data_IF_444399493988
#
_entry.id   IF_444399493988
#
_cell.length_a   1.000
_cell.length_b   1.000
_cell.length_c   1.000
_cell.angle_alpha   90.00
_cell.angle_beta   90.00
_cell.angle_gamma   90.00
#
_symmetry.space_group_name_H-M   'P 1'
#
loop_
_entity.id
_entity.type
_entity.pdbx_description
1 polymer ?
#
# COMPACT_ATOMS: atom_id res chain seq x y z
N UNK A 1 27.31 24.26 7.93
CA UNK A 1 26.55 23.51 7.88
C UNK A 1 25.52 22.65 7.20
N UNK A 2 25.95 21.40 7.70
CA UNK A 2 24.96 19.83 6.47
C UNK A 2 23.57 20.35 6.09
N UNK A 3 23.26 20.46 4.83
CA UNK A 3 21.58 20.57 4.53
C UNK A 3 20.81 20.59 5.35
N UNK A 4 20.56 18.72 5.76
CA UNK A 4 20.12 18.14 7.10
C UNK A 4 19.73 18.78 8.61
N UNK A 5 20.90 19.59 8.97
CA UNK A 5 21.08 20.19 10.23
C UNK A 5 20.32 21.38 10.38
N UNK A 6 20.52 22.26 9.10
CA UNK A 6 19.87 23.47 8.93
C UNK A 6 18.00 23.07 9.07
N UNK A 7 17.55 22.43 7.93
CA UNK A 7 16.37 21.80 7.80
C UNK A 7 15.45 21.23 9.37
N UNK A 8 16.31 20.57 9.74
CA UNK A 8 15.77 20.04 11.32
C UNK A 8 15.73 21.28 12.65
N UNK A 9 16.45 22.12 12.37
CA UNK A 9 16.31 23.48 13.08
C UNK A 9 15.59 24.50 13.10
N UNK A 10 15.46 24.78 11.46
CA UNK A 10 14.07 25.76 10.78
C UNK A 10 12.73 24.72 11.42
N UNK A 11 12.71 23.50 11.60
CA UNK A 11 11.37 22.56 11.59
C UNK A 11 11.15 22.32 13.32
N UNK A 12 12.16 22.79 14.06
CA UNK A 12 12.07 22.65 15.67
C UNK A 12 11.56 24.22 15.92
N UNK A 13 11.77 25.39 15.05
CA UNK A 13 11.63 26.47 15.47
C UNK A 13 10.02 27.21 15.10
N UNK A 14 9.69 26.30 14.00
CA UNK A 14 8.23 26.93 13.34
C UNK A 14 7.04 25.55 14.10
N UNK A 15 7.41 24.32 14.69
CA UNK A 15 6.39 23.48 15.27
C UNK A 15 6.16 24.52 16.21
N UNK A 16 6.44 24.90 17.10
CA UNK A 16 5.38 25.62 18.54
C UNK A 16 4.69 26.85 18.28
N UNK A 17 4.83 27.46 16.79
CA UNK A 17 4.55 28.98 16.50
C UNK A 17 3.67 28.13 15.64
N UNK A 18 3.52 26.90 14.94
CA UNK A 18 2.78 26.76 13.69
C UNK A 18 1.14 26.40 14.88
N UNK A 19 -0.05 26.88 14.21
CA UNK A 19 -0.90 26.76 14.78
C UNK A 19 -2.11 25.46 14.26
N UNK A 20 -2.69 24.96 14.57
CA UNK A 20 -3.64 23.71 14.15
C UNK A 20 -4.42 24.33 12.97
N UNK A 21 -4.72 25.85 13.57
CA UNK A 21 -5.55 26.26 12.15
C UNK A 21 -4.81 26.41 11.08
N UNK A 22 -3.78 27.31 11.26
CA UNK A 22 -3.17 27.40 9.77
C UNK A 22 -2.53 26.09 9.38
N UNK A 23 -2.21 24.81 9.07
CA UNK A 23 -2.28 23.00 9.27
C UNK A 23 -3.34 23.36 8.36
N UNK A 24 -4.71 23.03 9.42
CA UNK A 24 -6.07 23.06 8.84
C UNK A 24 -6.49 23.80 7.35
N UNK A 25 -6.04 25.18 7.47
CA UNK A 25 -6.24 26.40 6.08
C UNK A 25 -5.57 25.86 5.00
N UNK A 26 -3.96 25.18 5.53
CA UNK A 26 -3.48 24.67 4.43
C UNK A 26 -3.75 23.41 3.08
N UNK A 27 -4.69 22.73 4.48
CA UNK A 27 -5.31 21.86 3.69
C UNK A 27 -4.08 20.00 3.38
N UNK A 28 -2.70 20.62 3.84
CA UNK A 28 -1.46 19.57 3.89
C UNK A 28 -0.65 19.77 5.24
N UNK A 29 -0.78 18.89 6.04
CA UNK A 29 -0.06 18.65 7.76
C UNK A 29 1.90 18.40 7.08
N UNK A 30 2.67 19.07 7.86
CA UNK A 30 3.89 19.34 7.53
C UNK A 30 4.28 17.24 7.28
N UNK A 31 3.77 16.53 8.05
CA UNK A 31 3.93 14.91 8.01
C UNK A 31 3.75 14.88 6.25
N UNK A 32 3.34 14.99 5.71
CA UNK A 32 2.76 14.61 4.23
C UNK A 32 4.03 15.21 3.55
N UNK A 33 4.56 16.38 3.85
CA UNK A 33 5.90 17.01 3.04
C UNK A 33 7.39 16.21 3.74
N UNK A 34 7.63 16.00 4.88
CA UNK A 34 8.09 15.05 5.21
C UNK A 34 8.48 13.45 5.00
N UNK A 35 7.37 12.68 4.53
CA UNK A 35 7.16 11.67 4.13
C UNK A 35 7.54 11.68 2.43
N UNK A 36 7.09 12.55 2.10
CA UNK A 36 7.04 12.75 0.60
C UNK A 36 8.75 13.10 0.06
N UNK A 37 9.40 14.31 0.93
CA UNK A 37 10.93 14.57 1.22
C UNK A 37 11.45 13.22 1.20
N UNK A 38 11.28 12.32 1.95
CA UNK A 38 12.18 11.12 2.66
C UNK A 38 12.74 11.50 3.85
N UNK A 39 12.37 12.46 4.39
CA UNK A 39 13.11 13.25 5.84
C UNK A 39 13.00 12.63 7.22
N UNK A 40 13.47 11.03 7.08
CA UNK A 40 13.31 10.63 8.38
C UNK A 40 13.23 11.07 9.66
N UNK A 41 14.32 11.92 9.48
CA UNK A 41 14.43 12.81 11.21
C UNK A 41 13.81 13.69 10.88
N UNK A 42 13.02 14.55 10.19
CA UNK A 42 11.81 15.11 10.43
C UNK A 42 10.61 14.40 10.98
N UNK A 43 10.13 13.34 9.93
CA UNK A 43 9.00 12.88 10.40
C UNK A 43 9.00 12.34 12.11
N UNK A 44 10.67 11.76 12.39
CA UNK A 44 10.22 11.30 13.87
C UNK A 44 10.02 12.41 15.14
N UNK A 45 10.58 13.91 14.44
CA UNK A 45 10.46 15.12 15.34
C UNK A 45 8.89 15.37 15.50
N UNK A 46 8.50 15.07 14.31
CA UNK A 46 7.12 15.40 14.15
C UNK A 46 6.41 14.60 14.62
N UNK A 47 6.41 12.96 14.56
CA UNK A 47 5.86 12.46 15.30
C UNK A 47 5.81 12.71 16.62
N UNK A 48 6.63 12.80 17.24
CA UNK A 48 7.29 12.89 18.62
C UNK A 48 6.79 14.49 19.38
N UNK A 49 6.34 15.22 18.48
CA UNK A 49 5.38 16.52 18.77
C UNK A 49 4.13 16.20 18.11
N UNK A 50 3.69 15.10 18.60
CA UNK A 50 2.05 14.54 18.65
C UNK A 50 1.20 15.12 17.32
N UNK A 51 1.92 15.18 16.10
CA UNK A 51 1.11 15.25 14.93
C UNK A 51 0.54 14.11 14.16
N UNK A 52 -0.42 14.15 13.74
CA UNK A 52 -1.43 13.19 13.79
C UNK A 52 -0.82 12.48 12.42
N UNK A 53 -0.42 10.71 12.37
CA UNK A 53 -0.06 10.49 11.59
C UNK A 53 -0.61 9.99 10.41
N UNK A 54 -2.07 10.31 10.38
CA UNK A 54 -3.20 9.65 9.52
C UNK A 54 -4.01 10.78 8.85
N UNK A 55 -3.44 12.42 9.37
CA UNK A 55 -3.91 13.31 8.45
C UNK A 55 -4.36 12.96 6.87
N UNK A 56 -5.34 13.43 6.48
CA UNK A 56 -5.76 13.32 4.76
C UNK A 56 -5.41 14.56 4.46
N UNK A 57 -4.74 14.38 3.30
CA UNK A 57 -4.99 15.80 2.18
C UNK A 57 -6.15 16.76 2.56
N UNK A 58 -6.60 17.59 2.18
CA UNK A 58 -7.85 17.74 1.51
C UNK A 58 -8.42 17.77 0.31
N UNK A 59 -9.59 17.71 0.02
CA UNK A 59 -9.99 17.06 -1.36
C UNK A 59 -9.37 17.79 -2.83
N UNK A 60 -9.07 18.84 -2.23
CA UNK A 60 -8.84 20.47 -3.47
C UNK A 60 -7.36 19.55 -3.95
N UNK A 61 -6.56 19.33 -2.92
CA UNK A 61 -5.10 18.90 -2.92
C UNK A 61 -5.20 17.69 -3.60
N UNK A 62 -5.33 16.97 -2.97
CA UNK A 62 -5.33 15.09 -3.16
C UNK A 62 -5.99 14.91 -4.61
N UNK A 63 -7.10 15.88 -5.11
CA UNK A 63 -7.30 16.06 -6.47
C UNK A 63 -6.13 16.24 -7.80
N UNK A 64 -5.57 16.93 -6.67
CA UNK A 64 -4.12 17.12 -8.35
C UNK A 64 -3.03 16.21 -8.18
N UNK A 65 -3.53 15.11 -7.62
CA UNK A 65 -2.69 14.01 -7.88
C UNK A 65 -3.47 12.76 -8.86
N UNK A 66 -3.41 12.38 -9.83
CA UNK A 66 -3.66 11.11 -10.79
C UNK A 66 -4.17 9.95 -9.83
N UNK A 67 -3.27 9.92 -8.45
CA UNK A 67 -3.88 8.72 -8.24
C UNK A 67 -4.99 8.92 -6.56
N UNK A 68 -5.07 10.59 -6.27
CA UNK A 68 -5.97 10.74 -5.26
C UNK A 68 -5.46 10.36 -3.97
N UNK A 69 -3.95 10.44 -3.95
CA UNK A 69 -3.10 10.01 -2.71
C UNK A 69 -3.42 11.05 -1.64
N UNK A 70 -3.59 10.47 -0.09
CA UNK A 70 -4.22 11.46 0.68
C UNK A 70 -3.21 11.47 1.93
N UNK A 71 -2.74 10.29 2.09
CA UNK A 71 -2.09 9.98 3.69
C UNK A 71 -0.55 9.95 3.54
N UNK A 72 0.36 10.38 4.64
CA UNK A 72 2.03 10.49 4.75
C UNK A 72 2.54 9.07 4.24
N UNK A 73 1.70 7.74 4.75
CA UNK A 73 2.39 6.74 4.18
C UNK A 73 2.42 6.43 2.91
N UNK A 74 1.36 6.86 2.16
CA UNK A 74 0.89 6.69 0.59
C UNK A 74 2.47 7.52 -0.04
N UNK A 75 2.56 8.72 0.24
CA UNK A 75 3.22 9.10 0.23
C UNK A 75 5.01 8.25 0.38
N UNK A 76 5.35 8.11 1.44
CA UNK A 76 6.81 7.40 1.46
C UNK A 76 6.27 6.05 0.80
N UNK A 77 5.45 4.87 0.37
CA UNK A 77 5.31 3.87 -0.15
C UNK A 77 5.45 4.52 -1.67
N UNK A 78 5.08 5.55 -2.19
CA UNK A 78 5.15 5.30 -3.55
C UNK A 78 6.08 6.17 -3.90
N UNK A 79 7.06 6.55 -3.19
CA UNK A 79 8.51 7.10 -3.64
C UNK A 79 9.42 5.94 -3.08
N UNK A 80 8.96 4.86 -2.54
CA UNK A 80 10.04 3.56 -2.13
C UNK A 80 10.86 3.59 -1.34
N UNK A 81 10.35 4.65 -0.56
CA UNK A 81 10.75 4.78 0.84
C UNK A 81 10.55 3.85 2.29
N UNK A 82 11.23 2.85 2.30
CA UNK A 82 11.18 1.57 3.47
C UNK A 82 11.14 2.47 4.62
N UNK A 83 12.19 3.10 4.91
CA UNK A 83 12.92 3.76 6.29
C UNK A 83 11.46 4.48 6.81
N UNK A 84 10.73 5.56 5.32
CA UNK A 84 10.11 6.29 6.02
C UNK A 84 8.84 5.72 6.61
N UNK A 85 8.62 4.60 5.55
CA UNK A 85 7.33 3.77 5.39
C UNK A 85 7.41 3.18 6.72
N UNK A 86 8.33 2.37 7.27
CA UNK A 86 8.53 1.55 8.80
C UNK A 86 8.30 2.85 9.86
N UNK A 87 8.75 4.14 9.68
CA UNK A 87 8.84 5.04 10.88
C UNK A 87 7.57 5.25 10.98
N UNK A 88 6.57 5.71 10.24
CA UNK A 88 5.29 5.83 9.72
C UNK A 88 3.96 4.43 10.18
N UNK A 89 4.12 3.29 10.30
CA UNK A 89 3.95 2.65 10.79
C UNK A 89 4.33 1.81 12.09
N UNK A 90 5.17 2.17 12.15
CA UNK A 90 5.64 1.92 13.51
C UNK A 90 4.67 2.91 14.84
N UNK A 91 4.80 4.28 14.18
CA UNK A 91 3.70 5.58 14.58
C UNK A 91 2.18 5.28 14.60
N UNK A 92 2.29 4.06 14.03
CA UNK A 92 0.58 3.88 14.22
C UNK A 92 -0.23 4.19 12.75
N UNK A 93 0.41 4.47 11.70
CA UNK A 93 -0.64 4.44 10.35
C UNK A 93 -0.76 3.45 9.73
N UNK A 94 -2.22 3.62 9.54
CA UNK A 94 -3.15 3.14 8.84
C UNK A 94 -2.66 2.58 7.45
N UNK A 95 -3.22 1.24 7.01
CA UNK A 95 -3.02 1.26 5.36
C UNK A 95 -4.08 0.98 4.46
N UNK A 96 -5.08 1.82 5.40
CA UNK A 96 -6.65 1.66 4.61
C UNK A 96 -7.19 2.79 3.87
N UNK A 97 -6.28 4.21 4.35
CA UNK A 97 -7.11 5.70 4.22
C UNK A 97 -7.22 5.88 3.00
N UNK A 98 -6.43 5.13 1.93
CA UNK A 98 -6.16 5.81 0.56
C UNK A 98 -7.12 4.67 -0.29
N UNK A 99 -7.81 5.96 -1.31
CA UNK A 99 -8.69 4.84 -2.45
C UNK A 99 -7.40 3.93 -2.88
N UNK A 100 -6.44 3.76 -3.42
CA UNK A 100 -5.52 2.67 -3.87
C UNK A 100 -4.85 2.46 -2.88
N UNK A 101 -4.82 1.59 -2.02
CA UNK A 101 -3.94 1.04 -0.97
C UNK A 101 -2.99 0.88 -1.07
N UNK A 102 -2.01 1.52 0.22
CA UNK A 102 -0.32 1.22 -0.06
C UNK A 102 -0.16 0.25 -0.97
N UNK A 103 -0.31 -0.90 -0.09
CA UNK A 103 -0.31 -2.48 -0.96
C UNK A 103 -0.17 -2.81 -2.05
N UNK A 104 -1.39 -1.97 -2.71
CA UNK A 104 -1.62 -2.25 -4.48
C UNK A 104 -0.11 -1.08 -4.76
N UNK A 105 -0.20 -0.25 -4.41
CA UNK A 105 0.89 0.66 -4.88
C UNK A 105 2.31 0.32 -5.01
N UNK A 106 2.36 -0.59 -3.42
CA UNK A 106 3.97 -1.15 -3.59
C UNK A 106 3.61 -2.41 -4.56
N UNK A 107 3.19 -3.19 -4.96
CA UNK A 107 2.79 -4.42 -6.11
C UNK A 107 3.10 -3.63 -6.83
N UNK A 108 2.24 -2.73 -7.68
CA UNK A 108 2.56 -1.87 -8.67
C UNK A 108 3.61 -1.75 -9.19
N UNK A 109 4.36 -1.15 -8.32
CA UNK A 109 6.04 -0.87 -7.90
C UNK A 109 7.16 -1.77 -8.42
N UNK A 110 6.38 -3.30 -7.97
CA UNK A 110 7.15 -4.41 -7.24
C UNK A 110 8.48 -4.02 -6.43
N UNK A 111 7.82 -3.31 -5.60
CA UNK A 111 8.59 -3.22 -4.22
C UNK A 111 8.62 -4.16 -3.12
N UNK A 112 8.85 -5.38 -3.05
CA UNK A 112 8.76 -6.36 -2.32
C UNK A 112 9.11 -6.04 -1.15
N UNK A 113 10.15 -5.45 -0.75
CA UNK A 113 10.31 -5.11 0.90
C UNK A 113 9.09 -4.28 1.85
N UNK A 114 8.61 -3.34 0.46
CA UNK A 114 7.83 -2.00 1.30
C UNK A 114 6.42 -3.37 1.18
N UNK A 115 6.32 -4.28 0.34
CA UNK A 115 4.83 -5.49 0.63
C UNK A 115 5.15 -6.09 1.25
N UNK A 116 6.20 -6.70 1.50
CA UNK A 116 6.32 -7.71 3.50
C UNK A 116 5.92 -6.84 4.59
N UNK A 117 6.80 -5.56 4.40
CA UNK A 117 6.74 -4.30 5.81
C UNK A 117 4.87 -3.69 5.78
N UNK A 118 4.29 -3.46 4.45
CA UNK A 118 3.11 -3.46 5.09
C UNK A 118 2.20 -4.43 5.30
N UNK A 119 2.67 -5.84 4.91
CA UNK A 119 1.99 -6.87 5.41
C UNK A 119 1.98 -6.97 6.90
N UNK A 120 3.70 -7.11 6.92
CA UNK A 120 3.66 -7.34 8.61
C UNK A 120 3.06 -6.41 9.80
N UNK A 121 2.28 -5.21 9.26
CA UNK A 121 1.97 -4.10 9.69
C UNK A 121 -0.25 -4.67 9.36
N UNK A 122 -0.06 -5.49 9.07
CA UNK A 122 -1.61 -5.95 8.87
C UNK A 122 -2.03 -5.15 7.54
N UNK A 123 -1.61 -5.39 6.63
CA UNK A 123 -2.13 -4.60 5.26
C UNK A 123 -3.25 -5.67 4.79
N UNK A 124 -4.37 -5.11 4.28
CA UNK A 124 -5.52 -6.17 3.71
C UNK A 124 -4.80 -6.56 2.19
N UNK A 125 -4.36 -7.63 2.60
CA UNK A 125 -3.95 -8.49 0.97
C UNK A 125 -4.91 -8.42 -0.05
N UNK A 126 -6.07 -8.94 0.76
CA UNK A 126 -7.44 -9.07 -0.59
C UNK A 126 -8.15 -7.74 -1.30
N UNK A 127 -7.26 -6.62 -0.75
CA UNK A 127 -7.95 -5.08 -1.56
C UNK A 127 -7.83 -5.14 -2.77
N UNK A 128 -8.97 -4.12 -3.14
CA UNK A 128 -9.46 -3.99 -4.74
C UNK A 128 -9.63 -2.10 -4.92
N UNK A 129 -9.28 -1.90 -5.83
CA UNK A 129 -9.81 -0.61 -6.63
C UNK A 129 -10.39 -0.44 -7.74
N UNK A 130 -11.69 -0.22 -7.49
CA UNK A 130 -12.62 0.44 -8.45
C UNK A 130 -12.30 1.32 -9.14
N UNK A 131 -11.98 2.50 -9.24
CA UNK A 131 -11.80 3.71 -9.93
C UNK A 131 -11.36 3.86 -11.05
N UNK A 132 -10.38 2.89 -10.85
CA UNK A 132 -9.43 2.58 -12.19
C UNK A 132 -10.20 1.60 -13.34
N UNK A 133 -10.20 0.59 -12.72
CA UNK A 133 -10.83 -0.66 -13.59
C UNK A 133 -12.02 -0.65 -13.32
N UNK A 134 -13.18 -0.89 -14.83
CA UNK A 134 -14.53 -1.18 -14.75
C UNK A 134 -14.67 -2.87 -14.61
N UNK A 135 -13.77 -3.02 -14.88
CA UNK A 135 -13.08 -4.81 -14.70
C UNK A 135 -13.59 -5.32 -13.33
N UNK A 136 -14.43 -6.13 -12.46
CA UNK A 136 -14.38 -6.88 -11.33
C UNK A 136 -13.43 -7.26 -11.11
N UNK A 137 -11.61 -7.56 -12.33
CA UNK A 137 -10.52 -8.26 -11.84
C UNK A 137 -10.42 -7.64 -11.31
N UNK A 138 -9.36 -8.44 -10.24
CA UNK A 138 -8.53 -8.30 -9.08
C UNK A 138 -7.51 -7.24 -9.06
N UNK A 139 -7.03 -6.30 -9.07
CA UNK A 139 -6.50 -5.48 -9.04
C UNK A 139 -4.46 -5.63 -8.67
N UNK A 140 -4.47 -6.56 -7.95
CA UNK A 140 -3.31 -7.17 -7.37
C UNK A 140 -2.60 -8.27 -8.24
N UNK A 141 -4.05 -8.81 -9.32
CA UNK A 141 -3.49 -9.83 -9.88
C UNK A 141 -3.22 -9.58 -10.99
N UNK A 142 -3.85 -7.88 -11.53
CA UNK A 142 -3.23 -7.45 -12.90
C UNK A 142 -1.68 -6.92 -12.91
N UNK A 143 -1.25 -6.36 -11.75
CA UNK A 143 -0.13 -6.06 -11.46
C UNK A 143 0.95 -7.10 -11.52
N UNK A 144 0.24 -8.16 -11.03
CA UNK A 144 1.07 -9.59 -10.86
C UNK A 144 1.85 -10.48 -12.28
N UNK A 145 0.75 -10.16 -13.41
CA UNK A 145 1.30 -10.92 -14.20
C UNK A 145 2.01 -11.26 -15.37
N UNK A 146 3.03 -10.62 -14.60
CA UNK A 146 4.30 -10.84 -15.24
C UNK A 146 5.45 -10.98 -14.01
N UNK A 147 4.96 -10.57 -12.84
CA UNK A 147 5.83 -10.85 -11.77
C UNK A 147 5.07 -11.81 -11.05
N UNK A 148 6.02 -13.05 -11.34
CA UNK A 148 5.31 -14.32 -10.54
C UNK A 148 5.85 -14.30 -8.80
N UNK A 149 6.60 -13.91 -8.84
CA UNK A 149 7.68 -14.17 -7.21
C UNK A 149 6.48 -13.34 -6.65
N UNK A 150 6.05 -11.83 -7.03
CA UNK A 150 5.37 -10.93 -6.32
C UNK A 150 4.01 -11.41 -6.04
N UNK A 151 3.89 -12.53 -6.93
CA UNK A 151 2.02 -12.95 -7.16
C UNK A 151 2.23 -14.14 -6.13
N UNK A 152 4.08 -14.89 -6.02
CA UNK A 152 3.73 -15.74 -4.77
C UNK A 152 3.79 -15.67 -3.37
N UNK A 153 4.48 -14.24 -3.67
CA UNK A 153 4.64 -13.66 -2.03
C UNK A 153 3.03 -13.16 -2.06
N UNK A 154 2.04 -12.65 -2.49
CA UNK A 154 0.97 -12.58 -2.30
C UNK A 154 -0.27 -13.77 -1.66
N UNK A 155 -0.14 -14.59 -2.44
CA UNK A 155 -0.50 -15.96 -2.59
C UNK A 155 -0.22 -16.46 -1.00
N UNK A 156 0.76 -16.24 -0.76
CA UNK A 156 1.49 -17.36 0.31
C UNK A 156 0.91 -16.20 1.84
N UNK A 157 0.76 -14.73 1.11
CA UNK A 157 0.48 -14.25 2.81
C UNK A 157 -0.86 -14.29 2.82
N UNK A 158 -1.74 -15.11 2.18
CA UNK A 158 -3.29 -15.27 2.28
C UNK A 158 -4.48 -14.61 1.22
N UNK A 159 -3.64 -14.08 0.07
CA UNK A 159 -4.35 -14.03 -1.20
C UNK A 159 -5.28 -14.63 -1.66
N UNK A 160 -6.46 -14.34 -1.64
CA UNK A 160 -7.70 -15.33 -2.39
C UNK A 160 -7.76 -14.71 -3.54
N UNK A 161 -6.75 -15.29 -4.38
CA UNK A 161 -7.36 -15.34 -6.15
C UNK A 161 -8.23 -16.00 -6.46
N UNK A 162 -8.98 -17.08 -6.00
CA UNK A 162 -9.80 -18.28 -6.19
C UNK A 162 -11.01 -17.25 -5.97
N UNK A 163 -11.51 -17.11 -4.62
CA UNK A 163 -12.90 -16.60 -5.06
C UNK A 163 -13.38 -15.06 -5.79
N UNK A 164 -12.40 -14.92 -6.30
CA UNK A 164 -12.67 -13.69 -7.11
C UNK A 164 -13.05 -14.11 -8.77
N UNK A 165 -12.81 -15.14 -8.82
CA UNK A 165 -12.80 -16.11 -10.36
C UNK A 165 -14.53 -16.09 -9.92
N UNK A 166 -15.51 -15.68 -10.73
CA UNK A 166 -16.36 -15.76 -10.81
C UNK A 166 -17.00 -16.82 -11.78
N UNK A 167 -17.64 -18.09 -11.65
CA UNK A 167 -17.87 -19.37 -12.50
C UNK A 167 -18.55 -18.89 -13.84
N UNK A 168 -19.10 -17.67 -13.80
CA UNK A 168 -19.48 -16.99 -15.21
C UNK A 168 -18.97 -16.29 -16.20
N UNK A 169 -17.54 -16.04 -15.87
CA UNK A 169 -16.65 -15.80 -16.60
C UNK A 169 -15.81 -16.04 -18.27
N UNK A 170 -16.58 -16.58 -18.59
CA UNK A 170 -15.90 -17.14 -20.28
C UNK A 170 -15.25 -16.28 -20.79
N UNK A 171 -13.82 -15.23 -20.47
CA UNK A 171 -13.24 -14.25 -20.88
C UNK A 171 -12.06 -15.09 -21.12
N UNK A 172 -11.20 -15.33 -22.22
CA UNK A 172 -10.16 -15.83 -22.49
C UNK A 172 -9.11 -15.10 -21.22
N UNK A 173 -9.17 -13.94 -20.90
CA UNK A 173 -7.74 -13.14 -20.81
C UNK A 173 -8.39 -13.90 -18.59
N UNK A 174 -9.75 -14.20 -17.90
CA UNK A 174 -9.53 -15.03 -16.74
C UNK A 174 -8.87 -16.36 -16.95
N UNK A 175 -9.81 -16.88 -18.48
CA UNK A 175 -8.65 -18.60 -18.32
C UNK A 175 -7.34 -18.10 -18.34
N UNK A 176 -6.46 -17.28 -18.66
CA UNK A 176 -4.97 -17.16 -19.02
C UNK A 176 -4.43 -16.55 -17.38
N UNK A 177 -5.55 -15.66 -16.69
CA UNK A 177 -4.72 -15.63 -15.20
C UNK A 177 -5.04 -16.48 -13.90
N UNK A 178 -6.11 -17.21 -14.42
CA UNK A 178 -6.50 -18.53 -13.76
C UNK A 178 -5.14 -19.62 -14.01
N UNK A 179 -4.95 -20.04 -15.32
CA UNK A 179 -3.40 -20.98 -15.44
C UNK A 179 -2.36 -20.57 -14.70
N UNK A 180 -1.99 -18.77 -14.63
CA UNK A 180 -1.00 -18.31 -14.18
C UNK A 180 -0.99 -18.46 -13.05
N UNK A 181 -2.09 -18.03 -11.91
CA UNK A 181 -2.25 -18.25 -10.38
C UNK A 181 -1.97 -19.82 -10.31
N UNK A 182 -2.66 -20.68 -10.90
CA UNK A 182 -2.63 -22.31 -10.82
C UNK A 182 -0.98 -23.10 -11.15
N UNK A 183 -0.60 -22.24 -12.54
CA UNK A 183 0.94 -22.69 -12.15
C UNK A 183 1.56 -22.21 -11.29
N UNK A 184 1.81 -20.70 -10.65
CA UNK A 184 2.67 -20.52 -9.75
C UNK A 184 2.08 -21.00 -8.65
N UNK A 185 0.86 -21.48 -8.10
CA UNK A 185 0.47 -22.24 -6.74
C UNK A 185 1.12 -23.49 -6.61
N UNK A 186 1.26 -24.25 -7.96
CA UNK A 186 1.45 -25.56 -7.44
C UNK A 186 2.93 -25.70 -8.14
N UNK A 187 3.61 -24.80 -8.09
CA UNK A 187 5.30 -24.66 -7.96
C UNK A 187 5.71 -25.19 -6.62
N UNK A 188 4.86 -25.05 -5.25
CA UNK A 188 5.60 -25.32 -4.00
C UNK A 188 4.94 -26.67 -3.50
N UNK A 189 6.69 -27.73 -3.47
CA UNK A 189 6.00 -28.99 -3.19
C UNK A 189 6.08 -29.19 -1.47
N UNK A 190 6.09 -28.25 -0.86
CA UNK A 190 6.44 -28.55 0.78
C UNK A 190 5.78 -27.80 1.64
N UNK A 191 4.19 -27.27 1.14
CA UNK A 191 3.23 -26.58 1.80
C UNK A 191 2.03 -27.03 2.25
N UNK A 192 1.64 -28.54 1.47
CA UNK A 192 0.57 -29.33 1.79
C UNK A 192 0.25 -29.05 3.15
N UNK A 193 -0.37 -27.90 3.85
CA UNK A 193 -1.14 -28.49 5.37
C UNK A 193 -1.55 -26.78 5.13
N UNK A 194 -2.36 -26.51 4.38
CA UNK A 194 -3.17 -25.02 4.63
C UNK A 194 -4.78 -25.18 4.47
N UNK A 195 -5.23 -26.51 4.57
CA UNK A 195 -6.94 -26.20 4.23
C UNK A 195 -8.02 -25.38 3.80
N UNK A 196 -7.55 -24.67 2.11
CA UNK A 196 -8.54 -23.71 1.86
C UNK A 196 -8.54 -24.52 0.13
N UNK A 197 -8.08 -25.41 -0.55
CA UNK A 197 -8.67 -26.15 -1.22
C UNK A 197 -8.75 -27.35 -1.95
N UNK A 198 -9.31 -28.32 -0.72
CA UNK A 198 -9.50 -30.21 -0.85
C UNK A 198 -10.95 -29.86 -0.70
N UNK A 199 -11.97 -28.84 -0.97
CA UNK A 199 -13.13 -29.33 -0.71
C UNK A 199 -14.05 -29.11 -1.57
N UNK A 200 -13.70 -28.73 -2.59
CA UNK A 200 -14.48 -28.00 -4.22
C UNK A 200 -13.94 -28.76 -5.46
N UNK A 201 -12.95 -29.06 -5.54
CA UNK A 201 -12.92 -29.98 -6.57
C UNK A 201 -13.38 -31.68 -7.08
N UNK A 202 -14.31 -31.63 -6.00
CA UNK A 202 -15.18 -33.19 -6.32
C UNK A 202 -16.23 -33.19 -7.02
N UNK A 203 -16.95 -31.05 -7.41
CA UNK A 203 -18.21 -31.39 -7.48
C UNK A 203 -18.02 -30.72 -8.75
N UNK A 204 -17.56 -30.75 -9.59
CA UNK A 204 -17.36 -30.44 -10.85
C UNK A 204 -16.88 -31.33 -11.73
N UNK A 205 -17.92 -32.64 -11.81
CA UNK A 205 -18.08 -33.75 -13.15
C UNK A 205 -19.70 -33.27 -13.16
#
# INVERSE_FOLDING_TARGET
>A
SSPCVLKLCILRTLIPVTTKRAIRLSGQSPVHSAADGGQTECLELLIQNGFDINTQLDKHISENYGDLRKTPLYFAVSNGDVTGAEILLKAGARTDLDPLRCILVAVRAERYELVKLLLSYGAEVNCYFRVINNTAFPTALYYCLRDHDMLRLLLNSGYQAHKRFLPKSTRSCIYTVYNIVVKVAKVEPEQRENACMRNKISDIW
#
